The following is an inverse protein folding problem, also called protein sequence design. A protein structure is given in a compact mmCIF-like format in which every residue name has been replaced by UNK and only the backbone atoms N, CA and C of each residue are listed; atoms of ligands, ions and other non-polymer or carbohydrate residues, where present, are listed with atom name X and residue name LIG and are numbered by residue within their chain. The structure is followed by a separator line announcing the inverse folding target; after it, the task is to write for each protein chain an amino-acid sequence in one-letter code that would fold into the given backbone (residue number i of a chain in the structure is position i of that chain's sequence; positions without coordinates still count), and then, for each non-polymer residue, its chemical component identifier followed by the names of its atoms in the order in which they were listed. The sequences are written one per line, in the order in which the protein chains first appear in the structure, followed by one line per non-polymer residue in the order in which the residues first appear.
data_IF_792945888087
#
_entry.id   IF_792945888087
#
_cell.length_a   1.000
_cell.length_b   1.000
_cell.length_c   1.000
_cell.angle_alpha   90.00
_cell.angle_beta   90.00
_cell.angle_gamma   90.00
#
_symmetry.space_group_name_H-M   'P 1'
#
loop_
_entity.id
_entity.type
_entity.pdbx_description
1 polymer ?
#
# COMPACT_ATOMS: atom_id res chain seq x y z
N UNK A 1 -21.81 10.86 4.78
CA UNK A 1 -20.69 11.52 5.10
C UNK A 1 -19.90 9.62 5.64
N UNK A 2 -18.86 9.89 4.61
CA UNK A 2 -17.82 8.49 4.99
C UNK A 2 -16.74 8.67 6.12
N UNK A 3 -16.92 8.21 7.12
CA UNK A 3 -15.90 7.96 8.58
C UNK A 3 -14.79 7.32 7.87
N UNK A 4 -13.85 8.41 8.24
CA UNK A 4 -12.64 7.48 8.45
C UNK A 4 -11.90 6.94 9.61
N UNK A 5 -11.75 5.84 9.20
CA UNK A 5 -11.30 4.91 10.21
C UNK A 5 -9.64 4.45 10.08
N UNK A 6 -9.39 5.51 10.66
CA UNK A 6 -8.00 5.26 10.76
C UNK A 6 -7.58 4.17 11.94
N UNK A 7 -7.07 3.32 11.13
CA UNK A 7 -6.09 1.99 12.01
C UNK A 7 -4.63 2.16 12.40
N UNK A 8 -5.09 2.31 14.12
CA UNK A 8 -3.77 2.35 14.77
C UNK A 8 -3.24 1.41 15.50
N UNK A 9 -2.73 1.00 13.83
CA UNK A 9 -1.93 -0.30 13.77
C UNK A 9 -0.61 0.15 12.80
N UNK A 10 0.84 0.18 14.36
CA UNK A 10 1.77 0.06 13.10
C UNK A 10 2.79 -1.29 12.93
N UNK A 11 2.84 -1.10 11.85
CA UNK A 11 3.56 -2.46 11.18
C UNK A 11 5.05 -2.30 11.73
N UNK A 12 5.72 -2.88 11.75
CA UNK A 12 7.46 -3.21 12.04
C UNK A 12 7.89 -3.38 10.88
N UNK A 13 7.70 -4.47 9.81
CA UNK A 13 8.38 -5.00 9.00
C UNK A 13 7.33 -4.25 7.41
N UNK A 14 6.40 -4.74 7.16
CA UNK A 14 5.46 -4.60 5.80
C UNK A 14 3.73 -4.41 6.46
N UNK A 15 3.32 -4.29 5.51
CA UNK A 15 2.17 -4.13 5.51
C UNK A 15 1.60 -4.74 3.89
N UNK A 16 0.77 -5.40 4.03
CA UNK A 16 0.27 -5.76 2.28
C UNK A 16 -1.44 -6.21 2.63
N UNK A 17 -2.11 -5.21 1.84
CA UNK A 17 -3.70 -4.83 1.41
C UNK A 17 -3.73 -6.18 -0.11
N UNK A 18 -4.80 -6.77 0.21
CA UNK A 18 -4.34 -7.85 -0.33
C UNK A 18 -6.38 -8.56 -0.47
N UNK A 19 -6.07 -8.99 -1.52
CA UNK A 19 -8.15 -9.65 -1.18
C UNK A 19 -8.12 -11.06 -0.31
N UNK A 20 -9.04 -10.72 0.30
CA UNK A 20 -9.42 -11.94 0.97
C UNK A 20 -9.14 -13.34 0.35
N UNK A 21 -9.30 -13.97 -0.61
CA UNK A 21 -9.49 -14.99 -1.65
C UNK A 21 -8.28 -15.30 -2.02
N UNK A 22 -7.25 -15.70 -2.12
CA UNK A 22 -5.48 -15.53 -2.92
C UNK A 22 -6.17 -16.34 -4.16
N UNK A 23 -7.44 -16.97 -4.61
CA UNK A 23 -7.30 -16.78 -6.22
C UNK A 23 -8.16 -15.34 -6.45
N UNK A 24 -8.54 -14.17 -6.06
CA UNK A 24 -8.85 -13.44 -6.40
C UNK A 24 -8.31 -11.89 -6.47
N UNK A 25 -8.85 -10.76 -7.50
CA UNK A 25 -7.85 -9.85 -7.68
C UNK A 25 -8.47 -8.93 -6.63
N UNK A 26 -7.64 -8.30 -6.14
CA UNK A 26 -6.87 -6.60 -5.38
C UNK A 26 -7.22 -5.94 -6.42
N UNK A 27 -8.60 -5.18 -6.87
CA UNK A 27 -8.58 -3.74 -7.73
C UNK A 27 -8.87 -2.69 -6.76
N UNK A 28 -8.00 -2.06 -6.81
CA UNK A 28 -7.77 -0.46 -6.04
C UNK A 28 -6.93 0.32 -7.06
N UNK A 29 -6.79 1.65 -6.04
CA UNK A 29 -6.16 3.04 -7.14
C UNK A 29 -4.94 3.78 -6.15
N UNK A 30 -3.97 4.44 -6.33
CA UNK A 30 -3.32 5.08 -5.51
C UNK A 30 -2.53 6.69 -5.91
N UNK A 31 -2.05 7.29 -5.31
CA UNK A 31 -1.47 8.17 -5.38
C UNK A 31 -0.79 8.61 -4.32
N UNK A 32 0.82 9.13 -4.18
CA UNK A 32 1.88 9.97 -3.32
C UNK A 32 1.40 10.95 -3.66
N UNK A 33 0.90 11.88 -2.37
CA UNK A 33 0.86 13.19 -2.05
C UNK A 33 2.27 13.62 -1.26
N UNK A 34 2.76 15.09 -1.44
CA UNK A 34 3.46 15.86 -0.99
C UNK A 34 3.09 17.00 -0.38
N UNK A 35 3.40 17.59 0.73
CA UNK A 35 2.45 18.72 1.63
C UNK A 35 3.54 19.73 0.64
N UNK A 36 4.10 19.71 0.04
CA UNK A 36 5.15 20.71 -0.96
C UNK A 36 4.78 20.77 -2.66
N UNK A 37 4.21 19.60 -2.93
CA UNK A 37 4.52 19.22 -4.32
C UNK A 37 3.33 18.44 -5.15
N UNK A 38 3.00 18.91 -6.27
CA UNK A 38 1.92 18.24 -7.08
C UNK A 38 1.89 16.84 -6.46
N UNK A 39 0.83 16.03 -6.27
CA UNK A 39 0.73 14.82 -6.38
C UNK A 39 1.34 13.79 -7.34
N UNK A 40 1.19 12.80 -7.14
CA UNK A 40 1.85 11.93 -8.38
C UNK A 40 0.96 11.93 -9.25
N UNK A 41 0.73 10.76 -10.31
CA UNK A 41 -0.55 10.47 -11.17
C UNK A 41 -1.33 9.76 -10.28
N UNK A 42 -2.36 9.65 -10.53
CA UNK A 42 -3.51 8.02 -10.07
C UNK A 42 -3.39 6.98 -10.54
N UNK A 43 -2.56 6.19 -10.06
CA UNK A 43 -1.97 4.65 -10.83
C UNK A 43 -3.78 4.14 -10.21
N UNK A 44 -3.89 3.22 -11.12
CA UNK A 44 -5.28 2.65 -10.86
C UNK A 44 -4.48 1.20 -11.57
N UNK A 45 -4.46 0.06 -10.47
CA UNK A 45 -4.11 -1.34 -10.49
C UNK A 45 -5.01 -2.53 -10.11
N UNK A 46 -5.11 -3.51 -10.81
CA UNK A 46 -5.57 -4.85 -10.50
C UNK A 46 -4.29 -5.39 -10.50
N UNK A 47 -4.43 -6.25 -9.45
CA UNK A 47 -3.31 -6.70 -8.88
C UNK A 47 -3.06 -8.16 -7.73
N UNK A 48 -2.53 -9.25 -7.08
CA UNK A 48 -2.71 -10.25 -5.77
C UNK A 48 -2.27 -9.01 -5.02
N UNK A 49 -2.07 -7.33 -4.63
CA UNK A 49 -2.16 -6.82 -3.77
C UNK A 49 -0.94 -6.06 -3.84
N UNK A 50 -0.87 -4.81 -2.97
CA UNK A 50 -0.07 -3.37 -2.59
C UNK A 50 0.56 -3.67 -1.23
N UNK A 51 1.98 -3.83 -1.26
CA UNK A 51 2.75 -3.64 -0.08
C UNK A 51 3.21 -2.64 0.02
N UNK A 52 3.72 -2.48 1.27
CA UNK A 52 4.26 -1.08 1.73
C UNK A 52 4.66 -1.86 3.05
N UNK A 53 6.49 -1.04 2.76
CA UNK A 53 7.56 -1.81 3.65
C UNK A 53 8.64 -0.67 4.54
N UNK A 54 8.63 -1.12 5.68
CA UNK A 54 9.95 -0.15 6.26
C UNK A 54 11.33 -0.14 6.00
N UNK A 55 12.20 0.55 6.37
CA UNK A 55 13.74 -0.34 6.14
C UNK A 55 13.70 -1.50 7.08
N UNK A 56 13.25 -1.56 7.87
CA UNK A 56 13.59 -3.13 8.59
C UNK A 56 13.05 -4.14 7.71
N UNK A 57 11.57 -4.00 7.21
CA UNK A 57 10.79 -4.85 6.27
C UNK A 57 11.88 -5.45 4.76
N UNK A 58 12.09 -4.05 4.60
CA UNK A 58 13.00 -3.91 3.30
C UNK A 58 13.54 -5.19 2.62
N UNK A 59 14.69 -5.85 4.09
CA UNK A 59 15.29 -7.46 3.58
C UNK A 59 14.28 -8.80 3.62
N UNK A 60 13.02 -8.31 4.20
CA UNK A 60 12.02 -9.80 4.59
C UNK A 60 11.30 -9.69 3.36
N UNK A 61 10.00 -10.14 3.29
CA UNK A 61 9.06 -10.05 2.47
C UNK A 61 8.94 -9.35 1.07
N UNK A 62 9.32 -7.68 1.47
CA UNK A 62 9.75 -6.83 0.65
C UNK A 62 10.79 -7.33 -0.47
N UNK A 63 12.39 -7.65 -0.29
CA UNK A 63 12.84 -8.41 -0.88
C UNK A 63 12.71 -9.50 -1.73
N UNK A 64 11.71 -10.67 -1.41
CA UNK A 64 11.82 -11.85 -1.86
C UNK A 64 9.95 -10.89 -3.18
N UNK A 65 9.40 -10.13 -3.20
CA UNK A 65 8.62 -9.50 -4.02
C UNK A 65 9.65 -8.82 -5.23
N UNK A 66 10.79 -9.11 -5.22
CA UNK A 66 11.73 -8.09 -6.13
C UNK A 66 12.25 -6.39 -5.80
N UNK A 67 11.71 -6.01 -4.44
CA UNK A 67 11.97 -4.82 -3.63
C UNK A 67 13.44 -4.89 -3.33
N UNK A 68 13.92 -3.87 -2.78
CA UNK A 68 15.13 -3.79 -2.32
C UNK A 68 15.50 -3.13 -1.32
N UNK A 69 16.50 -3.78 -0.54
CA UNK A 69 17.32 -3.21 0.66
C UNK A 69 17.50 -1.72 0.79
N UNK A 70 17.23 -1.37 1.81
CA UNK A 70 17.17 0.17 2.31
C UNK A 70 17.79 0.16 3.72
N UNK A 71 18.62 1.59 4.05
CA UNK A 71 19.44 1.70 5.36
C UNK A 71 18.42 1.50 6.35
N UNK A 72 18.84 0.93 7.33
CA UNK A 72 17.99 0.46 8.54
C UNK A 72 17.68 2.20 9.47
N UNK A 73 18.12 3.42 9.11
CA UNK A 73 18.18 4.50 9.37
C UNK A 73 17.21 5.24 8.76
N UNK A 74 16.66 4.49 7.85
CA UNK A 74 16.14 5.32 6.67
C UNK A 74 14.51 5.64 7.21
N UNK A 75 14.13 6.86 7.59
CA UNK A 75 12.51 6.76 7.47
C UNK A 75 11.61 6.56 6.41
N UNK A 76 12.04 6.60 5.62
CA UNK A 76 11.35 6.13 3.51
C UNK A 76 10.61 5.28 3.84
N UNK A 77 9.51 4.78 2.96
CA UNK A 77 8.53 3.79 2.58
C UNK A 77 9.08 3.07 1.86
N UNK A 78 9.00 2.11 0.90
CA UNK A 78 8.98 1.15 -0.04
C UNK A 78 7.91 0.44 -0.38
N UNK A 79 7.09 0.92 -1.32
CA UNK A 79 6.06 0.22 -1.66
C UNK A 79 6.40 -0.37 -3.16
N UNK A 80 5.24 -1.54 -3.32
CA UNK A 80 5.34 -2.51 -4.41
C UNK A 80 3.44 -2.87 -4.91
N UNK A 81 3.45 -2.66 -5.97
CA UNK A 81 2.37 -3.66 -6.54
C UNK A 81 2.43 -4.91 -6.38
N UNK A 82 1.89 -5.63 -6.46
CA UNK A 82 2.46 -7.59 -6.61
C UNK A 82 1.22 -7.91 -7.63
N UNK A 83 2.55 -8.29 -8.77
CA UNK A 83 1.24 -9.10 -9.93
C UNK A 83 0.95 -8.12 -10.71
N UNK A 84 0.99 -7.10 -11.07
CA UNK A 84 0.01 -6.28 -11.80
C UNK A 84 -0.29 -6.78 -12.85
N UNK A 85 -1.90 -6.90 -13.12
CA UNK A 85 -2.33 -7.22 -14.62
C UNK A 85 -1.94 -6.01 -15.44
N UNK A 86 -1.88 -6.01 -17.02
CA UNK A 86 -1.18 -5.21 -17.67
C UNK A 86 -0.73 -4.04 -17.18
N UNK A 87 0.28 -3.72 -16.68
CA UNK A 87 0.53 -2.11 -15.92
C UNK A 87 1.04 -1.34 -16.80
N UNK A 88 1.13 -1.59 -18.48
CA UNK A 88 1.28 -1.04 -19.45
C UNK A 88 2.06 0.62 -18.73
N UNK A 89 2.03 1.30 -19.66
CA UNK A 89 2.27 2.81 -19.21
C UNK A 89 2.52 3.12 -17.74
N UNK A 90 2.04 2.29 -16.90
CA UNK A 90 1.93 2.35 -15.24
C UNK A 90 3.30 1.56 -14.78
N UNK A 91 3.97 0.78 -15.49
CA UNK A 91 5.20 -0.31 -15.00
C UNK A 91 5.84 0.11 -14.23
N UNK A 92 6.62 1.25 -14.27
CA UNK A 92 7.50 2.09 -13.43
C UNK A 92 7.01 2.60 -12.32
N UNK A 93 5.81 2.62 -12.27
CA UNK A 93 4.74 3.44 -10.99
C UNK A 93 4.81 2.21 -10.18
N UNK A 94 4.52 1.02 -10.36
CA UNK A 94 4.43 -0.01 -9.89
C UNK A 94 5.36 -0.58 -8.43
N UNK A 95 6.31 -0.16 -8.62
CA UNK A 95 7.23 0.30 -7.61
C UNK A 95 8.05 1.32 -7.28
N UNK A 96 8.19 1.93 -5.55
CA UNK A 96 9.53 2.99 -5.19
C UNK A 96 9.08 3.18 -4.20
N UNK A 97 9.72 4.53 -3.88
CA UNK A 97 9.91 4.87 -2.27
C UNK A 97 8.54 5.77 -2.29
N UNK A 98 7.98 6.14 -0.62
CA UNK A 98 7.23 7.18 -0.12
C UNK A 98 8.28 7.72 0.61
N UNK A 99 8.80 9.42 0.48
CA UNK A 99 9.66 9.74 1.35
C UNK A 99 8.86 10.31 2.80
N UNK A 100 9.81 10.14 3.95
CA UNK A 100 9.32 11.11 5.44
C UNK A 100 8.10 12.11 5.00
N UNK A 101 8.28 13.03 4.30
CA UNK A 101 7.10 14.14 3.95
C UNK A 101 6.03 13.53 2.95
N UNK A 102 6.08 12.57 2.57
CA UNK A 102 4.76 11.82 1.59
C UNK A 102 3.94 11.16 2.25
N UNK A 103 2.88 11.11 1.76
CA UNK A 103 1.53 9.73 2.37
C UNK A 103 0.82 9.30 0.97
N UNK A 104 0.99 8.19 0.96
CA UNK A 104 0.00 7.16 -0.05
C UNK A 104 -1.41 7.31 0.41
N UNK A 105 -1.95 8.02 -0.56
CA UNK A 105 -3.67 7.74 -0.57
C UNK A 105 -4.05 6.92 -1.40
N UNK A 106 -4.73 5.67 -0.82
CA UNK A 106 -5.04 4.21 -1.93
C UNK A 106 -6.66 3.96 -1.43
N UNK A 107 -7.08 4.13 -2.84
CA UNK A 107 -8.43 3.99 -2.26
C UNK A 107 -9.10 2.04 -3.26
N UNK A 108 -9.74 1.19 -2.29
CA UNK A 108 -10.00 -0.36 -2.80
C UNK A 108 -11.26 -0.12 -3.52
N UNK A 109 -11.58 -0.87 -4.41
CA UNK A 109 -12.80 -0.91 -5.12
C UNK A 109 -12.88 -2.42 -4.78
N UNK A 110 -13.93 -2.77 -3.97
CA UNK A 110 -14.45 -4.66 -4.16
C UNK A 110 -15.67 -3.96 -3.86
N UNK A 111 -16.01 -5.49 -4.71
CA UNK A 111 -17.80 -5.65 -4.56
C UNK A 111 -18.18 -6.49 -3.49
N UNK A 112 -18.51 -5.79 -2.54
CA UNK A 112 -19.20 -6.63 -1.44
C UNK A 112 -18.79 -7.53 -0.14
N UNK A 113 -17.28 -7.04 -0.38
CA UNK A 113 -16.14 -8.31 0.53
C UNK A 113 -14.91 -7.05 1.56
N UNK A 114 -15.25 -7.27 2.49
CA UNK A 114 -14.40 -5.98 3.44
C UNK A 114 -12.65 -6.83 2.88
N UNK A 115 -11.88 -5.90 2.72
CA UNK A 115 -10.50 -5.70 2.01
C UNK A 115 -9.65 -7.18 3.84
N UNK A 116 -9.17 -7.52 3.43
CA UNK A 116 -7.84 -8.47 4.40
C UNK A 116 -6.57 -7.67 4.54
N UNK A 117 -6.71 -6.19 5.57
CA UNK A 117 -5.16 -5.75 6.04
C UNK A 117 -4.41 -7.34 6.61
N UNK A 118 -3.27 -7.96 5.26
CA UNK A 118 -2.28 -8.70 6.25
C UNK A 118 -1.41 -8.11 6.58
N UNK A 119 -1.11 -7.41 8.04
CA UNK A 119 0.30 -7.30 8.78
C UNK A 119 0.89 -8.55 9.00
N UNK A 120 1.84 -8.31 7.91
CA UNK A 120 3.18 -9.48 8.18
C UNK A 120 3.85 -9.12 9.58
N UNK A 121 4.19 -9.53 10.53
CA UNK A 121 5.13 -9.83 11.85
C UNK A 121 4.44 -9.16 13.00
N UNK A 122 5.10 -9.79 14.07
CA UNK A 122 5.26 -9.55 15.32
C UNK A 122 5.48 -8.29 16.34
N UNK A 123 5.03 -7.30 16.62
CA UNK A 123 5.54 -6.61 17.74
C UNK A 123 6.77 -5.51 17.13
N UNK A 124 6.60 -3.80 16.83
CA UNK A 124 7.07 -3.24 17.93
C UNK A 124 7.05 -1.74 17.09
N UNK A 125 6.75 -0.68 17.45
CA UNK A 125 6.45 0.87 16.88
C UNK A 125 7.52 1.60 15.65
N UNK A 126 6.76 1.67 14.64
CA UNK A 126 7.05 2.73 13.92
C UNK A 126 6.09 3.77 13.06
N UNK A 127 6.04 4.61 13.23
CA UNK A 127 4.82 5.34 12.88
C UNK A 127 4.25 5.14 11.30
N UNK A 128 3.41 4.73 11.05
CA UNK A 128 2.96 4.44 9.37
C UNK A 128 1.90 5.28 9.76
N UNK A 129 1.65 6.35 9.02
CA UNK A 129 0.50 7.18 8.52
C UNK A 129 -0.28 6.37 7.22
N UNK A 130 -0.25 5.41 7.12
CA UNK A 130 -1.26 5.35 6.14
C UNK A 130 -3.09 5.38 6.49
N UNK A 131 -3.71 6.34 5.63
CA UNK A 131 -5.23 6.84 5.58
C UNK A 131 -5.48 5.71 4.91
N UNK A 132 -6.40 4.87 5.30
CA UNK A 132 -7.48 4.07 3.74
C UNK A 132 -8.84 4.51 4.14
N UNK A 133 -8.83 4.68 2.80
CA UNK A 133 -10.38 5.08 2.70
C UNK A 133 -11.35 4.14 2.15
N UNK A 134 -12.41 3.76 3.04
CA UNK A 134 -13.14 2.72 3.14
C UNK A 134 -14.66 3.71 1.31
N UNK A 135 -14.28 3.38 0.22
CA UNK A 135 -15.75 3.88 -0.20
C UNK A 135 -17.26 2.27 -0.67
N UNK A 136 -18.06 2.66 0.52
CA UNK A 136 -18.99 1.74 0.08
C UNK A 136 -19.52 2.50 -1.14
N UNK A 137 -20.04 2.00 -2.13
CA UNK A 137 -21.36 2.46 -3.28
C UNK A 137 -22.04 2.33 -2.92
N UNK A 138 -23.48 3.07 -2.90
CA UNK A 138 -24.62 3.45 -2.53
C UNK A 138 -25.21 2.14 -2.90
N UNK A 139 -26.23 1.53 -2.74
CA UNK A 139 -27.26 0.32 -3.36
C UNK A 139 -28.12 1.44 -3.45
N UNK A 140 -27.95 0.87 -4.96
CA UNK A 140 -29.55 1.05 -5.92
C UNK A 140 -30.14 -0.31 -5.69
#
# INVERSE_FOLDING_TARGET
MCELTVLSTYALNDVLIAHPCPAAVSQFSFKIKSDDQPCSPLVNSRSSGLRVSTAAGSTAAMLSAGGFPMPILSEDLQFMVREPMSPGETSSLMHGLIKSHQSMDATWFLKRVPFTLMVLMFSILYKMGIQLRYLQRPQF
#
